data_IF_909708069092
#
_entry.id   IF_909708069092
#
_cell.length_a   1.000
_cell.length_b   1.000
_cell.length_c   1.000
_cell.angle_alpha   90.00
_cell.angle_beta   90.00
_cell.angle_gamma   90.00
#
_symmetry.space_group_name_H-M   'P 1'
#
loop_
_entity.id
_entity.type
_entity.pdbx_description
1 polymer ?
#
# COMPACT_ATOMS: atom_id res chain seq x y z
N UNK A 1 -30.44 2.07 2.58
CA UNK A 1 -29.18 2.71 2.38
C UNK A 1 -27.86 3.09 1.46
N UNK A 2 -27.19 3.37 0.95
CA UNK A 2 -26.38 3.43 0.30
C UNK A 2 -25.37 3.16 1.20
N UNK A 3 -24.49 1.81 1.56
CA UNK A 3 -23.28 1.93 2.17
C UNK A 3 -22.39 2.23 1.85
N UNK A 4 -21.54 2.51 2.50
CA UNK A 4 -19.86 3.16 2.21
C UNK A 4 -19.43 2.46 1.23
N UNK A 5 -18.41 2.86 0.28
CA UNK A 5 -17.38 2.05 0.02
C UNK A 5 -16.31 1.72 0.90
N UNK A 6 -15.97 0.31 0.85
CA UNK A 6 -14.75 -0.37 1.83
C UNK A 6 -13.86 -0.19 1.05
N UNK A 7 -12.64 -0.05 2.27
CA UNK A 7 -11.00 -0.18 1.58
C UNK A 7 -10.12 -1.11 2.21
N UNK A 8 -9.68 -2.30 1.68
CA UNK A 8 -8.64 -2.65 2.54
C UNK A 8 -7.74 -1.85 2.40
N UNK A 9 -6.54 -1.73 3.57
CA UNK A 9 -5.24 -1.45 3.17
C UNK A 9 -4.51 -2.04 3.73
N UNK A 10 -3.62 -2.61 3.38
CA UNK A 10 -2.57 -3.64 3.95
C UNK A 10 -1.53 -2.88 4.76
N UNK A 11 -0.95 -3.07 6.03
CA UNK A 11 -0.18 -2.69 6.79
C UNK A 11 -0.71 -1.42 7.36
N UNK A 12 -2.17 -1.00 7.34
CA UNK A 12 -2.47 0.19 7.76
C UNK A 12 -2.19 0.64 8.93
N UNK A 13 -1.55 0.05 9.97
CA UNK A 13 -1.72 0.13 11.05
C UNK A 13 -0.97 1.58 11.73
N UNK A 14 -0.07 1.63 10.55
CA UNK A 14 1.40 2.84 11.00
C UNK A 14 1.95 3.43 9.91
N UNK A 15 2.36 4.60 10.22
CA UNK A 15 3.52 5.35 9.30
C UNK A 15 2.44 5.90 7.76
N UNK A 16 2.81 5.37 6.95
CA UNK A 16 1.90 5.68 5.48
C UNK A 16 0.77 5.03 5.61
N UNK A 17 0.76 3.78 5.75
CA UNK A 17 -0.43 3.03 5.43
C UNK A 17 -1.72 3.75 6.83
N UNK A 18 -1.18 4.14 7.79
CA UNK A 18 -2.08 4.92 8.92
C UNK A 18 -2.63 6.19 8.33
N UNK A 19 -1.88 6.72 7.87
CA UNK A 19 -2.34 8.16 6.66
C UNK A 19 -3.18 7.53 5.69
N UNK A 20 -2.92 6.85 5.07
CA UNK A 20 -3.66 6.48 3.54
C UNK A 20 -5.22 6.06 3.97
N UNK A 21 -5.41 5.06 5.79
CA UNK A 21 -6.48 4.77 6.34
C UNK A 21 -7.32 5.84 6.38
N UNK A 22 -6.97 7.14 7.22
CA UNK A 22 -7.22 8.26 7.80
C UNK A 22 -7.56 9.19 6.40
N UNK A 23 -6.80 9.13 5.46
CA UNK A 23 -7.75 10.17 4.26
C UNK A 23 -8.74 9.78 3.46
N UNK A 24 -9.02 7.82 3.32
CA UNK A 24 -9.83 7.59 3.08
C UNK A 24 -11.07 7.47 3.81
N UNK A 25 -10.61 7.15 5.15
CA UNK A 25 -12.30 7.22 6.17
C UNK A 25 -12.57 9.03 6.21
N UNK A 26 -11.71 9.74 6.21
CA UNK A 26 -12.25 11.11 6.01
C UNK A 26 -13.11 11.25 4.61
N UNK A 27 -12.68 10.82 4.00
CA UNK A 27 -13.24 10.61 2.31
C UNK A 27 -14.46 10.10 2.25
N UNK A 28 -15.28 9.17 3.30
CA UNK A 28 -16.21 8.54 3.72
C UNK A 28 -16.42 7.17 3.64
N UNK A 29 -15.22 6.68 3.33
CA UNK A 29 -14.82 5.00 3.58
C UNK A 29 -15.20 4.43 4.20
N UNK A 30 -15.61 3.54 4.34
CA UNK A 30 -15.28 2.49 5.47
C UNK A 30 -14.08 1.70 5.36
N UNK A 31 -13.29 1.55 6.32
CA UNK A 31 -11.71 1.22 6.19
C UNK A 31 -11.52 -0.20 7.21
N UNK A 32 -11.39 -0.95 5.76
CA UNK A 32 -10.20 -2.60 6.89
C UNK A 32 -8.81 -2.23 6.99
N UNK A 33 -8.31 -2.44 7.54
CA UNK A 33 -7.15 -2.06 9.07
C UNK A 33 -6.15 -3.34 9.28
N UNK A 34 -5.61 -3.65 7.94
CA UNK A 34 -4.69 -5.15 8.49
C UNK A 34 -3.57 -4.55 9.01
N UNK A 35 -3.03 -5.38 9.43
CA UNK A 35 -1.64 -5.62 10.49
C UNK A 35 -0.90 -7.01 10.46
N UNK A 36 0.43 -7.13 10.87
CA UNK A 36 1.10 -8.05 10.95
C UNK A 36 1.16 -8.30 12.79
N UNK A 37 1.80 -7.33 13.17
CA UNK A 37 2.10 -7.31 14.39
C UNK A 37 1.93 -5.84 15.41
N UNK A 38 1.30 -5.35 14.86
CA UNK A 38 0.99 -4.12 15.72
C UNK A 38 -0.44 -3.52 15.66
N UNK A 39 -0.77 -4.78 16.43
CA UNK A 39 -2.48 -4.91 17.23
C UNK A 39 -2.60 -3.42 17.38
N UNK A 40 -2.12 -3.17 18.62
CA UNK A 40 -2.53 -1.71 19.57
C UNK A 40 -2.74 -0.48 18.89
N UNK A 41 -1.77 -0.63 17.91
CA UNK A 41 -1.64 0.57 17.02
C UNK A 41 -2.92 0.74 16.22
N UNK A 42 -2.80 -0.42 15.86
CA UNK A 42 -4.10 -0.98 14.55
C UNK A 42 -5.66 -0.90 15.31
N UNK A 43 -6.20 -1.13 16.62
CA UNK A 43 -6.89 -0.80 17.51
C UNK A 43 -7.06 0.32 17.86
N UNK A 44 -5.98 1.21 18.31
CA UNK A 44 -5.77 2.43 18.48
C UNK A 44 -6.68 3.88 17.77
N UNK A 45 -5.95 3.16 16.08
CA UNK A 45 -6.52 3.25 15.02
C UNK A 45 -7.83 3.32 14.88
N UNK A 46 -8.43 2.29 14.66
CA UNK A 46 -9.78 1.91 14.25
C UNK A 46 -10.91 2.34 15.57
N UNK A 47 -10.20 2.92 17.17
CA UNK A 47 -11.29 3.68 17.64
C UNK A 47 -11.28 4.99 17.64
N UNK A 48 -10.25 5.27 16.99
CA UNK A 48 -10.40 6.86 16.43
C UNK A 48 -11.71 7.27 15.63
N UNK A 49 -11.23 6.54 14.45
CA UNK A 49 -12.03 6.79 13.50
C UNK A 49 -13.61 6.48 13.81
N UNK A 50 -13.78 5.52 14.54
CA UNK A 50 -15.40 4.98 14.98
C UNK A 50 -15.86 5.98 15.73
N UNK A 51 -14.78 6.72 16.45
CA UNK A 51 -15.36 7.52 17.68
C UNK A 51 -16.10 8.93 16.54
N UNK A 52 -15.60 9.05 15.22
CA UNK A 52 -15.79 10.22 14.27
C UNK A 52 -17.46 9.62 13.30
N UNK A 53 -17.44 7.90 13.14
CA UNK A 53 -18.57 7.76 12.08
C UNK A 53 -18.48 6.24 12.78
N UNK A 54 -19.48 5.77 13.17
CA UNK A 54 -19.64 4.43 14.03
C UNK A 54 -20.04 3.44 12.94
N UNK A 55 -18.98 2.24 13.48
CA UNK A 55 -18.86 1.07 12.51
C UNK A 55 -18.14 0.88 11.65
N UNK A 56 -17.39 2.55 11.07
CA UNK A 56 -16.78 2.55 9.86
C UNK A 56 -14.95 2.10 9.72
N UNK A 57 -14.72 1.57 10.98
CA UNK A 57 -13.42 1.24 10.62
C UNK A 57 -13.55 -0.34 11.78
N UNK A 58 -12.39 -1.52 10.71
CA UNK A 58 -12.35 -2.96 11.32
C UNK A 58 -10.94 -3.31 11.67
N UNK A 59 -10.32 -3.90 12.19
CA UNK A 59 -8.72 -4.41 12.23
C UNK A 59 -8.67 -6.10 11.60
N UNK A 60 -7.76 -6.47 10.81
CA UNK A 60 -7.94 -7.72 10.46
C UNK A 60 -6.29 -8.11 10.54
N UNK A 61 -5.77 -9.51 11.69
CA UNK A 61 -4.80 -9.61 11.79
C UNK A 61 -4.02 -10.58 10.37
N UNK A 62 -2.79 -10.84 10.13
CA UNK A 62 -2.30 -11.54 9.01
C UNK A 62 -0.88 -11.59 8.96
N UNK A 63 -0.56 -12.57 8.57
CA UNK A 63 0.97 -12.80 7.83
C UNK A 63 0.63 -12.90 6.17
N UNK A 64 0.94 -12.33 5.79
CA UNK A 64 0.77 -12.37 3.89
C UNK A 64 1.75 -12.95 3.35
N UNK A 65 2.92 -13.19 3.86
CA UNK A 65 3.74 -14.30 3.51
C UNK A 65 3.35 -15.34 3.61
N UNK A 66 2.04 -16.21 4.38
CA UNK A 66 1.45 -17.27 3.92
C UNK A 66 0.41 -17.50 3.44
N UNK A 67 0.48 -18.56 2.42
CA UNK A 67 -0.58 -18.96 0.99
C UNK A 67 -1.71 -18.96 1.05
N UNK A 68 -2.32 -19.08 2.72
CA UNK A 68 -3.56 -18.80 2.69
C UNK A 68 -4.37 -17.49 3.16
N UNK A 69 -3.32 -16.75 3.84
CA UNK A 69 -3.80 -15.62 4.60
C UNK A 69 -4.17 -14.49 3.24
N UNK A 70 -3.87 -14.04 2.37
CA UNK A 70 -4.11 -12.99 1.27
C UNK A 70 -5.77 -13.82 0.89
N UNK A 71 -6.09 -14.84 0.83
CA UNK A 71 -7.86 -15.45 0.56
C UNK A 71 -8.42 -14.97 2.19
N UNK A 72 -8.01 -15.88 2.87
CA UNK A 72 -8.73 -15.46 4.58
C UNK A 72 -8.90 -14.04 4.74
N UNK A 73 -8.02 -13.35 4.93
CA UNK A 73 -8.26 -11.63 4.67
C UNK A 73 -8.92 -11.33 4.33
N UNK A 74 -9.59 -11.11 2.64
CA UNK A 74 -10.45 -10.87 1.72
C UNK A 74 -11.87 -11.62 1.80
N UNK A 75 -11.58 -12.45 2.60
CA UNK A 75 -13.08 -12.79 2.86
C UNK A 75 -13.59 -12.49 4.17
N UNK A 76 -12.76 -12.39 5.32
CA UNK A 76 -12.77 -11.30 6.87
C UNK A 76 -13.19 -10.32 6.28
N UNK A 77 -12.83 -9.09 5.71
CA UNK A 77 -13.36 -8.15 5.27
C UNK A 77 -14.44 -7.81 4.74
N UNK A 78 -15.11 -9.04 3.75
CA UNK A 78 -16.08 -9.07 2.90
C UNK A 78 -17.26 -9.60 3.96
N UNK A 79 -16.93 -9.99 4.67
CA UNK A 79 -17.41 -11.08 5.66
C UNK A 79 -18.19 -9.85 6.18
N UNK A 80 -17.33 -9.25 7.08
CA UNK A 80 -17.53 -8.26 8.38
C UNK A 80 -18.52 -7.01 7.42
N UNK A 81 -17.68 -6.39 6.37
CA UNK A 81 -18.48 -5.09 5.73
C UNK A 81 -19.54 -5.79 4.78
N UNK A 82 -19.71 -6.91 4.15
CA UNK A 82 -20.35 -6.96 3.59
C UNK A 82 -20.33 -6.51 1.90
N UNK A 83 -19.32 -6.32 1.76
CA UNK A 83 -18.67 -5.54 0.48
C UNK A 83 -16.99 -5.15 0.40
N UNK A 84 -16.32 -4.85 -0.85
CA UNK A 84 -15.01 -4.47 -0.89
C UNK A 84 -14.69 -3.76 -2.19
N UNK A 85 -14.74 -2.22 -1.89
CA UNK A 85 -14.09 -1.66 -3.08
C UNK A 85 -13.33 -1.17 -3.62
N UNK A 86 -12.15 -1.36 -2.47
CA UNK A 86 -10.53 -1.03 -2.86
C UNK A 86 -10.10 -2.01 -2.31
N UNK A 87 -8.74 -1.87 -2.65
CA UNK A 87 -7.58 -2.51 -2.20
C UNK A 87 -6.42 -1.48 -1.83
N UNK A 88 -5.69 -1.03 -1.13
CA UNK A 88 -4.39 -0.61 -1.45
C UNK A 88 -3.29 -1.85 -0.43
N UNK A 89 -2.54 -2.13 -1.37
CA UNK A 89 -1.45 -2.95 -1.32
C UNK A 89 -0.13 -1.69 -0.92
N UNK A 90 -0.25 -1.66 1.01
CA UNK A 90 0.65 -0.94 1.32
C UNK A 90 1.90 -1.56 2.23
N UNK A 91 1.55 -2.88 2.61
CA UNK A 91 2.33 -3.68 3.48
C UNK A 91 3.77 -4.17 2.76
N UNK A 92 4.83 -3.31 3.31
CA UNK A 92 6.19 -3.98 2.85
C UNK A 92 7.26 -4.48 3.71
N UNK A 93 8.08 -5.25 2.86
CA UNK A 93 9.65 -5.17 3.85
C UNK A 93 10.46 -4.71 3.18
N UNK A 94 11.68 -4.17 3.74
CA UNK A 94 12.49 -2.78 3.32
C UNK A 94 13.83 -3.31 4.18
N UNK A 95 14.93 -3.75 3.76
CA UNK A 95 16.60 -3.66 4.09
C UNK A 95 17.38 -3.96 3.10
N UNK A 96 18.48 -3.65 3.61
CA UNK A 96 19.76 -4.28 2.52
C UNK A 96 20.07 -5.45 1.92
N UNK A 97 20.44 -5.55 0.83
CA UNK A 97 21.07 -6.98 0.61
C UNK A 97 22.10 -6.78 -0.40
N UNK A 98 23.27 -6.88 0.05
CA UNK A 98 24.31 -6.39 -0.31
C UNK A 98 24.92 -7.50 -1.29
N UNK A 99 25.21 -7.38 -2.85
CA UNK A 99 25.75 -8.76 -3.39
C UNK A 99 27.03 -9.57 -2.87
N UNK A 100 26.75 -10.69 -2.75
CA UNK A 100 27.84 -11.79 -2.11
C UNK A 100 27.39 -11.84 -0.43
N UNK A 101 26.53 -10.88 0.27
CA UNK A 101 25.73 -11.29 1.47
C UNK A 101 23.98 -11.52 1.18
N UNK A 102 23.47 -11.93 0.14
CA UNK A 102 21.97 -11.77 -0.07
C UNK A 102 21.91 -13.62 0.08
N UNK A 103 20.72 -14.20 1.14
CA UNK A 103 20.68 -15.56 0.69
C UNK A 103 19.39 -15.84 0.19
N UNK A 104 18.86 -17.34 -0.26
CA UNK A 104 17.62 -17.06 -0.61
C UNK A 104 16.63 -17.13 0.31
N UNK A 105 16.77 -16.64 1.50
CA UNK A 105 15.50 -16.29 2.49
C UNK A 105 15.51 -14.68 2.50
N UNK A 106 16.62 -13.96 1.96
CA UNK A 106 16.28 -12.26 1.83
C UNK A 106 15.84 -12.36 0.55
N UNK A 107 15.87 -13.31 -0.46
CA UNK A 107 14.36 -13.52 -1.49
C UNK A 107 13.65 -12.97 -1.27
N UNK A 108 13.50 -14.56 -0.88
CA UNK A 108 11.83 -14.84 -0.64
C UNK A 108 10.88 -14.11 0.23
N UNK A 109 11.74 -13.59 1.32
CA UNK A 109 11.13 -12.48 2.24
C UNK A 109 10.52 -11.45 1.36
N UNK A 110 12.00 -10.16 0.54
CA UNK A 110 11.13 -9.60 0.42
C UNK A 110 10.71 -9.80 -1.23
N UNK A 111 10.57 -10.98 -1.92
CA UNK A 111 8.90 -10.91 -3.04
C UNK A 111 8.13 -11.28 -2.26
N UNK A 112 8.08 -11.84 -1.24
CA UNK A 112 6.44 -12.52 -0.55
C UNK A 112 5.56 -11.23 -0.37
N UNK A 113 6.73 -10.21 0.11
CA UNK A 113 5.70 -9.17 0.99
C UNK A 113 5.56 -8.19 0.16
N UNK A 114 6.75 -7.81 -1.07
CA UNK A 114 6.48 -6.84 -1.91
C UNK A 114 5.66 -7.18 -3.40
N UNK A 115 5.98 -8.24 -3.39
CA UNK A 115 4.93 -8.80 -4.89
C UNK A 115 4.28 -10.17 -4.88
N UNK A 116 4.42 -10.98 -4.32
CA UNK A 116 3.55 -12.12 -3.66
C UNK A 116 2.02 -11.94 -3.65
N UNK A 117 2.16 -11.18 -2.05
CA UNK A 117 1.42 -10.78 -1.45
C UNK A 117 0.07 -10.18 -1.91
N UNK A 118 1.10 -8.86 -3.00
CA UNK A 118 -0.38 -8.04 -3.90
C UNK A 118 -0.65 -8.80 -5.05
N UNK A 119 -0.22 -9.69 -5.39
CA UNK A 119 -0.81 -10.53 -6.61
C UNK A 119 -1.72 -11.11 -5.75
N UNK A 120 -1.99 -12.39 -4.83
CA UNK A 120 -2.90 -13.16 -4.24
C UNK A 120 -3.52 -12.54 -3.51
N UNK A 121 -3.47 -11.07 -3.18
CA UNK A 121 -4.66 -10.55 -2.39
C UNK A 121 -5.10 -9.92 -3.66
N UNK A 122 -4.86 -9.20 -4.66
CA UNK A 122 -5.51 -8.95 -5.73
C UNK A 122 -6.40 -9.97 -6.57
N UNK A 123 -6.18 -10.99 -6.67
CA UNK A 123 -6.72 -12.29 -7.06
C UNK A 123 -8.10 -12.63 -6.13
N UNK A 124 -7.59 -12.50 -4.58
CA UNK A 124 -8.85 -12.81 -4.32
C UNK A 124 -9.59 -12.21 -3.70
N UNK A 125 -9.46 -10.55 -4.23
CA UNK A 125 -10.80 -9.35 -3.91
C UNK A 125 -11.21 -9.12 -5.37
N UNK A 126 -10.64 -9.84 -6.59
CA UNK A 126 -10.92 -9.18 -7.78
C UNK A 126 -12.40 -9.49 -8.00
N UNK A 127 -13.20 -10.82 -7.32
CA UNK A 127 -14.95 -10.98 -7.93
C UNK A 127 -15.70 -10.05 -6.66
N UNK A 128 -14.80 -9.34 -5.87
CA UNK A 128 -16.13 -8.08 -5.30
C UNK A 128 -15.35 -6.98 -5.53
N UNK A 129 -14.27 -6.40 -6.58
CA UNK A 129 -13.85 -5.59 -6.81
C UNK A 129 -14.63 -5.30 -8.01
N UNK A 130 -14.77 -6.20 -8.61
CA UNK A 130 -15.46 -6.40 -10.25
C UNK A 130 -16.81 -6.29 -9.99
N UNK A 131 -17.70 -6.44 -9.33
CA UNK A 131 -18.84 -6.35 -8.70
C UNK A 131 -19.32 -4.84 -8.06
N UNK A 132 -18.14 -4.09 -7.52
CA UNK A 132 -18.42 -2.61 -6.84
C UNK A 132 -17.65 -1.90 -8.23
N UNK A 133 -17.11 -2.10 -8.97
CA UNK A 133 -16.76 -1.54 -9.86
C UNK A 133 -15.13 -0.94 -9.38
N UNK A 134 -14.47 -1.24 -8.57
CA UNK A 134 -13.65 -0.85 -7.37
C UNK A 134 -12.73 -0.46 -8.25
N UNK A 135 -11.11 -0.45 -7.60
CA UNK A 135 -10.40 -0.04 -7.66
C UNK A 135 -8.78 -0.41 -6.72
N UNK A 136 -7.70 -0.81 -7.13
CA UNK A 136 -6.41 -1.56 -6.84
C UNK A 136 -5.57 -0.03 -6.57
N UNK A 137 -4.92 0.15 -5.31
CA UNK A 137 -3.58 0.59 -5.21
C UNK A 137 -2.43 0.08 -5.16
N UNK A 138 -1.26 0.37 -5.86
CA UNK A 138 -0.39 -0.57 -4.75
C UNK A 138 1.16 0.52 -4.51
N UNK A 139 1.36 0.43 -3.78
CA UNK A 139 2.25 1.63 -2.93
C UNK A 139 3.82 0.98 -3.66
N UNK A 140 4.23 1.15 -4.84
CA UNK A 140 5.90 0.98 -5.07
C UNK A 140 6.58 1.74 -4.31
N UNK A 141 7.77 2.09 -4.99
CA UNK A 141 8.64 3.00 -4.55
C UNK A 141 9.72 3.28 -5.82
N UNK A 142 10.19 4.93 -5.68
CA UNK A 142 11.04 5.48 -6.86
C UNK A 142 12.00 4.10 -7.31
N UNK A 143 12.52 3.28 -5.98
CA UNK A 143 13.59 2.55 -6.75
C UNK A 143 13.15 1.22 -7.53
N UNK A 144 11.42 1.04 -7.62
CA UNK A 144 11.60 0.07 -9.22
C UNK A 144 12.10 0.96 -10.17
N UNK A 145 12.59 2.43 -10.37
CA UNK A 145 12.85 2.33 -11.58
C UNK A 145 14.39 2.73 -11.90
N UNK A 146 14.66 3.14 -10.49
CA UNK A 146 15.96 4.07 -9.87
C UNK A 146 16.59 3.57 -8.89
N UNK A 147 17.20 2.33 -9.18
CA UNK A 147 17.75 1.12 -7.97
C UNK A 147 18.51 1.73 -6.90
N UNK A 148 18.13 1.46 -5.59
CA UNK A 148 18.79 1.90 -4.63
C UNK A 148 20.08 0.91 -4.37
N UNK A 149 21.32 1.25 -3.84
CA UNK A 149 22.55 0.59 -3.97
C UNK A 149 22.25 -0.49 -2.59
N UNK A 150 22.87 -1.36 -2.51
CA UNK A 150 22.47 -2.33 -1.64
C UNK A 150 21.31 -3.12 -1.54
N UNK A 151 20.31 -2.71 -2.23
CA UNK A 151 18.94 -3.24 -2.23
C UNK A 151 18.18 -4.03 -3.33
N UNK A 152 19.42 -4.74 -4.08
CA UNK A 152 18.95 -5.24 -5.11
C UNK A 152 17.47 -5.47 -5.30
N UNK A 153 17.54 -6.87 -4.36
CA UNK A 153 16.37 -7.80 -4.16
C UNK A 153 14.98 -6.97 -4.35
N UNK A 154 14.90 -5.61 -2.88
CA UNK A 154 13.93 -4.79 -2.81
C UNK A 154 13.51 -3.92 -4.40
N UNK A 155 14.62 -3.63 -4.65
CA UNK A 155 14.59 -2.82 -6.14
C UNK A 155 13.59 -3.77 -7.14
N UNK A 156 13.98 -5.02 -7.53
CA UNK A 156 13.84 -6.09 -8.03
C UNK A 156 12.30 -6.46 -7.66
N UNK A 157 12.16 -6.38 -6.84
CA UNK A 157 10.41 -7.11 -5.99
C UNK A 157 9.56 -5.89 -6.45
N UNK A 158 9.99 -4.49 -6.24
CA UNK A 158 9.11 -3.13 -6.59
C UNK A 158 8.69 -3.04 -7.85
N UNK A 159 9.96 -3.44 -8.21
CA UNK A 159 9.63 -3.39 -10.03
C UNK A 159 8.32 -4.61 -10.42
N UNK A 160 8.60 -5.60 -9.82
CA UNK A 160 8.00 -6.82 -10.39
C UNK A 160 6.27 -6.35 -9.76
N UNK A 161 6.39 -5.37 -8.81
CA UNK A 161 4.79 -4.84 -8.04
C UNK A 161 4.65 -3.55 -9.61
N UNK A 162 5.62 -2.64 -9.83
CA UNK A 162 5.39 -2.11 -11.14
C UNK A 162 4.34 -2.62 -12.43
N UNK A 163 5.27 -4.02 -12.74
CA UNK A 163 4.68 -4.34 -13.69
C UNK A 163 3.37 -5.88 -13.48
N UNK A 164 3.15 -5.55 -12.15
CA UNK A 164 1.70 -6.65 -12.02
C UNK A 164 0.61 -5.52 -11.51
N UNK A 165 0.75 -4.07 -11.31
CA UNK A 165 -0.16 -3.04 -11.62
C UNK A 165 -0.36 -3.13 -13.26
N UNK A 166 0.68 -2.87 -14.25
CA UNK A 166 -0.06 -3.07 -15.79
C UNK A 166 -0.46 -4.09 -16.16
N UNK A 167 -0.23 -5.26 -15.82
CA UNK A 167 -0.59 -6.32 -16.25
C UNK A 167 -2.26 -6.35 -15.59
N UNK A 168 -2.35 -6.14 -14.36
CA UNK A 168 -3.97 -6.13 -13.63
C UNK A 168 -4.33 -5.07 -13.93
N UNK A 169 -4.48 -3.92 -14.53
CA UNK A 169 -4.84 -3.25 -15.27
C UNK A 169 -5.90 -3.66 -16.52
N UNK A 170 -4.95 -4.38 -16.96
CA UNK A 170 -5.47 -5.04 -18.42
C UNK A 170 -6.40 -6.10 -17.99
N UNK A 171 -5.87 -6.95 -17.41
CA UNK A 171 -7.08 -8.59 -17.17
C UNK A 171 -8.11 -7.83 -15.96
N UNK A 172 -8.23 -6.64 -15.27
CA UNK A 172 -9.37 -6.36 -14.46
C UNK A 172 -10.19 -5.53 -15.54
N UNK A 173 -9.85 -4.99 -16.52
CA UNK A 173 -10.67 -4.20 -17.59
C UNK A 173 -11.59 -4.57 -17.77
N UNK A 174 -12.88 -3.71 -17.91
CA UNK A 174 -13.32 -2.70 -17.70
C UNK A 174 -13.83 -2.50 -16.63
N UNK A 175 -13.84 -3.76 -15.42
CA UNK A 175 -14.60 -3.21 -14.08
C UNK A 175 -13.61 -2.65 -13.00
N UNK A 176 -12.23 -2.95 -13.16
CA UNK A 176 -11.64 -2.36 -11.68
C UNK A 176 -10.22 -1.86 -12.44
N UNK A 177 -10.22 -0.79 -11.92
CA UNK A 177 -8.70 0.10 -12.38
C UNK A 177 -7.81 -0.25 -11.16
N UNK A 178 -6.51 -0.16 -11.78
CA UNK A 178 -5.56 -0.09 -11.14
C UNK A 178 -4.30 0.52 -11.29
N UNK A 179 -3.87 0.72 -9.99
CA UNK A 179 -2.54 1.82 -10.45
C UNK A 179 -1.70 1.47 -9.39
N UNK A 180 -0.49 2.73 -9.29
CA UNK A 180 0.71 2.50 -8.42
C UNK A 180 1.24 3.79 -7.75
N UNK A 181 1.03 4.05 -6.26
CA UNK A 181 1.76 5.28 -6.20
C UNK A 181 3.25 4.90 -5.78
N UNK A 182 4.55 5.56 -6.57
CA UNK A 182 5.67 5.60 -5.80
C UNK A 182 6.14 6.94 -4.68
N UNK A 183 6.59 6.41 -3.79
CA UNK A 183 6.75 7.34 -3.12
C UNK A 183 8.37 7.91 -2.89
N UNK A 184 9.04 8.62 -2.53
CA UNK A 184 10.05 9.46 -2.94
C UNK A 184 10.77 9.15 -1.28
N UNK A 185 11.53 10.17 -0.52
CA UNK A 185 11.71 10.64 0.71
C UNK A 185 10.57 11.08 1.45
N UNK A 186 9.97 10.20 1.92
CA UNK A 186 9.10 10.70 3.15
C UNK A 186 9.01 10.19 4.50
N UNK A 187 9.39 9.19 4.80
CA UNK A 187 9.55 8.69 6.31
C UNK A 187 11.68 8.35 6.35
N UNK A 188 12.06 8.92 7.31
CA UNK A 188 13.02 8.09 7.72
C UNK A 188 13.05 6.58 8.40
N UNK A 189 13.68 5.65 8.28
CA UNK A 189 13.68 4.38 9.27
C UNK A 189 13.71 5.00 10.76
N UNK A 190 12.85 4.07 11.46
CA UNK A 190 12.76 4.46 13.07
C UNK A 190 14.04 4.15 13.92
N UNK A 191 15.24 4.05 13.33
CA UNK A 191 16.61 4.15 13.63
C UNK A 191 17.04 5.23 13.80
N UNK A 192 16.08 6.45 13.08
CA UNK A 192 16.65 7.60 12.50
C UNK A 192 17.84 7.49 11.10
N UNK A 193 17.79 8.96 11.14
CA UNK A 193 19.14 8.87 9.60
C UNK A 193 20.52 9.62 9.97
N UNK A 194 21.32 9.60 9.84
CA UNK A 194 22.35 10.49 9.91
C UNK A 194 21.90 11.97 9.30
N UNK A 195 22.38 12.90 9.71
CA UNK A 195 21.74 14.49 9.29
C UNK A 195 22.18 14.55 8.06
N UNK A 196 23.64 14.29 7.93
CA UNK A 196 24.16 14.62 6.14
C UNK A 196 23.50 13.96 5.36
N UNK A 197 23.16 12.53 5.54
CA UNK A 197 22.23 11.65 4.64
C UNK A 197 21.10 11.95 5.08
N UNK A 198 20.56 12.80 5.54
CA UNK A 198 18.82 13.56 5.19
C UNK A 198 19.00 14.75 4.29
N UNK A 199 20.08 15.21 4.60
CA UNK A 199 20.44 16.39 3.91
C UNK A 199 20.75 16.58 2.70
N UNK A 200 21.73 15.51 2.28
CA UNK A 200 21.67 14.78 0.41
C UNK A 200 20.89 14.44 0.19
N UNK A 201 19.63 13.77 0.72
CA UNK A 201 18.52 13.44 0.29
C UNK A 201 17.72 14.00 -0.55
N UNK A 202 17.42 15.67 0.83
CA UNK A 202 16.49 16.77 0.57
C UNK A 202 17.30 17.29 -0.91
N UNK A 203 18.72 17.69 -0.79
CA UNK A 203 19.24 18.65 -1.61
C UNK A 203 18.85 18.04 -3.41
N UNK A 204 18.08 16.43 -3.24
CA UNK A 204 18.16 15.69 -4.80
C UNK A 204 16.30 15.78 -5.21
N UNK A 205 16.06 16.72 -4.14
CA UNK A 205 14.31 16.52 -4.22
C UNK A 205 14.16 18.54 -4.92
N UNK A 206 13.29 18.46 -6.00
CA UNK A 206 12.94 19.85 -6.70
C UNK A 206 12.56 20.64 -5.68
N UNK A 207 11.30 20.59 -4.38
CA UNK A 207 10.72 20.43 -4.07
C UNK A 207 11.65 21.25 -2.80
N UNK A 208 13.10 20.66 -2.43
CA UNK A 208 13.98 21.22 -1.72
C UNK A 208 13.46 20.51 -0.44
N UNK A 209 12.18 20.14 -0.23
CA UNK A 209 11.77 19.43 1.49
C UNK A 209 11.53 18.01 1.29
N UNK A 210 11.52 17.17 2.11
CA UNK A 210 11.15 16.02 2.93
C UNK A 210 9.46 15.58 2.53
N UNK A 211 9.10 14.94 2.14
CA UNK A 211 7.35 14.43 1.98
C UNK A 211 6.98 14.10 3.27
N UNK A 212 5.60 13.61 3.91
CA UNK A 212 4.67 13.91 4.15
C UNK A 212 4.02 12.53 4.02
N UNK A 213 3.63 11.74 4.92
CA UNK A 213 2.51 10.50 4.69
C UNK A 213 1.27 10.89 4.49
N UNK A 214 0.99 12.37 4.48
CA UNK A 214 0.05 12.66 3.87
C UNK A 214 -0.45 12.91 1.96
N UNK A 215 0.97 13.45 1.47
CA UNK A 215 1.11 13.43 0.26
C UNK A 215 0.73 11.86 -0.65
N UNK A 216 1.51 11.45 0.29
CA UNK A 216 1.01 9.67 -0.31
C UNK A 216 -0.17 9.45 0.01
N UNK A 217 -0.94 9.39 0.83
CA UNK A 217 -2.49 9.39 1.08
C UNK A 217 -3.48 10.32 0.54
N UNK A 218 -2.88 11.45 -0.04
CA UNK A 218 -3.51 12.26 -1.03
C UNK A 218 -3.66 11.55 -2.17
N UNK A 219 -2.26 10.81 -2.55
CA UNK A 219 -2.45 10.30 -3.93
C UNK A 219 -3.35 8.89 -3.91
N UNK A 220 -3.43 8.52 -3.24
CA UNK A 220 -3.70 7.45 -2.71
C UNK A 220 -5.67 7.55 -2.95
N UNK A 221 -5.93 8.45 -1.88
CA UNK A 221 -7.18 8.63 -2.11
C UNK A 221 -7.73 9.33 -3.42
N UNK A 222 -7.24 10.35 -4.01
CA UNK A 222 -7.07 10.36 -5.58
C UNK A 222 -7.65 9.38 -6.18
N UNK A 223 -6.71 8.54 -6.30
CA UNK A 223 -6.33 7.20 -7.06
C UNK A 223 -7.43 6.45 -7.45
N UNK A 224 -7.91 6.29 -6.19
CA UNK A 224 -9.31 5.50 -5.43
C UNK A 224 -10.61 6.16 -5.96
N UNK A 225 -10.79 7.11 -5.80
CA UNK A 225 -11.90 7.83 -5.54
C UNK A 225 -12.26 8.65 -6.65
N UNK A 226 -11.26 9.26 -7.17
CA UNK A 226 -11.86 10.39 -8.16
C UNK A 226 -11.24 10.02 -9.37
N UNK A 227 -9.85 9.55 -9.51
CA UNK A 227 -9.35 9.60 -10.91
C UNK A 227 -9.97 8.41 -12.25
N UNK A 228 -11.40 8.32 -12.62
CA UNK A 228 -12.54 7.53 -12.98
C UNK A 228 -12.01 6.73 -14.33
N UNK A 229 -10.86 7.39 -15.03
CA UNK A 229 -10.28 7.88 -16.45
C UNK A 229 -8.33 7.15 -16.06
N UNK A 230 -8.44 6.74 -15.18
CA UNK A 230 -6.70 6.41 -14.93
C UNK A 230 -6.61 5.03 -14.70
N UNK A 231 -5.90 3.90 -14.99
CA UNK A 231 -5.54 2.58 -14.73
C UNK A 231 -3.69 2.35 -15.62
N UNK A 232 -3.30 1.49 -15.01
CA UNK A 232 -2.19 1.18 -15.09
C UNK A 232 -0.78 2.14 -15.16
N UNK A 233 -1.52 3.11 -14.40
CA UNK A 233 -0.27 4.06 -13.95
C UNK A 233 0.63 4.09 -13.02
N UNK A 234 1.52 4.46 -13.10
CA UNK A 234 2.68 5.08 -12.02
C UNK A 234 2.66 6.37 -11.57
N UNK A 235 2.24 7.32 -10.28
CA UNK A 235 2.03 7.97 -9.63
C UNK A 235 3.49 8.22 -9.33
N UNK A 236 4.38 9.74 -9.25
CA UNK A 236 5.46 9.80 -8.44
C UNK A 236 5.05 10.44 -7.48
N UNK A 237 5.68 10.29 -6.30
CA UNK A 237 5.12 11.31 -5.17
C UNK A 237 6.54 11.56 -4.68
N UNK A 238 7.45 12.41 -5.25
CA UNK A 238 8.90 12.19 -4.82
C UNK A 238 9.44 13.63 -4.82
N UNK A 239 8.72 14.77 -4.35
CA UNK A 239 9.23 15.93 -4.79
C UNK A 239 10.17 16.20 -5.92
N UNK A 240 9.63 15.63 -6.79
CA UNK A 240 10.50 15.90 -8.53
C UNK A 240 12.43 15.58 -8.41
N UNK A 241 12.17 14.18 -7.79
CA UNK A 241 13.39 13.94 -7.62
C UNK A 241 13.75 12.36 -8.81
#
# INVERSE_FOLDING_TARGET
MNKQPVILVTGGARRVGAAIVRHLHAAGCDVAIHYRSSADEAEALAQELNATRTDSAATFAGALEDDATPGALVSAVHTHFGRLDGLVNNASAFYSTPIGETTAAHWDDLFAANARAPFFLAQAAAPALREARGAIVNIVDIYAERPLAGHVVYSMAKAALVMLTQALARDLAPEVRVNAVAPGAILWPASGKPEEAAEALIAKTALGRKGDPGDVAEAVRWLMMDAHYTTGQVIRVDGGR
#
